data_IF_922642354218
#
_entry.id   IF_922642354218
#
_cell.length_a   1.000
_cell.length_b   1.000
_cell.length_c   1.000
_cell.angle_alpha   90.00
_cell.angle_beta   90.00
_cell.angle_gamma   90.00
#
_symmetry.space_group_name_H-M   'P 1'
#
loop_
_entity.id
_entity.type
_entity.pdbx_description
1 polymer ?
#
# COMPACT_ATOMS: atom_id res chain seq x y z
N UNK A 1 31.78 15.94 -22.99
CA UNK A 1 29.85 16.07 -23.13
C UNK A 1 29.73 14.90 -22.63
N UNK A 2 28.29 15.15 -21.30
CA UNK A 2 27.82 13.86 -20.94
C UNK A 2 26.65 13.41 -22.11
N UNK A 3 26.47 12.21 -22.45
CA UNK A 3 25.46 11.79 -23.04
C UNK A 3 24.30 12.38 -22.32
N UNK A 4 23.34 13.30 -22.96
CA UNK A 4 21.88 13.28 -22.38
C UNK A 4 21.35 12.46 -23.10
N UNK A 5 21.43 11.33 -22.97
CA UNK A 5 20.32 10.47 -23.03
C UNK A 5 19.35 10.55 -22.32
N UNK A 6 17.68 10.67 -23.13
CA UNK A 6 16.76 10.79 -22.11
C UNK A 6 16.52 9.97 -21.16
N UNK A 7 16.48 9.86 -19.75
CA UNK A 7 16.26 9.00 -18.49
C UNK A 7 14.84 8.11 -19.14
N UNK A 8 15.11 7.22 -19.92
CA UNK A 8 14.15 6.21 -19.92
C UNK A 8 13.66 4.73 -19.10
N UNK A 9 12.79 5.11 -18.22
CA UNK A 9 12.64 4.22 -16.67
C UNK A 9 12.86 2.68 -17.48
N UNK A 10 11.81 2.58 -18.58
CA UNK A 10 12.17 1.41 -19.37
C UNK A 10 11.56 1.33 -20.76
N UNK A 11 12.47 0.89 -21.26
CA UNK A 11 12.68 0.60 -23.17
C UNK A 11 11.53 -0.55 -23.50
N UNK A 12 10.78 -1.07 -22.48
CA UNK A 12 10.20 -2.22 -22.56
C UNK A 12 8.72 -1.96 -22.55
N UNK A 13 8.05 -1.16 -22.78
CA UNK A 13 6.76 -0.40 -22.90
C UNK A 13 5.87 -1.75 -22.95
N UNK A 14 4.87 -2.02 -22.16
CA UNK A 14 4.03 -3.17 -22.79
C UNK A 14 4.52 -4.76 -22.36
N UNK A 15 6.03 -4.85 -22.24
CA UNK A 15 6.87 -6.43 -21.64
C UNK A 15 6.42 -6.18 -20.07
N UNK A 16 6.69 -7.65 -19.20
CA UNK A 16 6.59 -7.53 -17.87
C UNK A 16 8.00 -7.57 -17.55
N UNK A 17 7.78 -6.16 -16.97
CA UNK A 17 8.98 -6.25 -16.15
C UNK A 17 9.90 -7.89 -15.86
N UNK A 18 10.76 -8.24 -16.01
CA UNK A 18 11.73 -9.06 -15.49
C UNK A 18 12.14 -9.40 -14.29
N UNK A 19 11.69 -9.01 -13.31
CA UNK A 19 11.90 -8.73 -12.06
C UNK A 19 12.82 -10.05 -11.35
N UNK A 20 14.35 -9.78 -11.29
CA UNK A 20 14.52 -11.27 -10.43
C UNK A 20 14.06 -11.12 -8.79
N UNK A 21 13.46 -12.22 -8.61
CA UNK A 21 12.79 -12.61 -7.32
C UNK A 21 14.17 -12.13 -6.13
N UNK A 22 15.19 -12.32 -6.62
CA UNK A 22 16.19 -12.10 -5.49
C UNK A 22 16.49 -10.58 -5.33
N UNK A 23 16.43 -9.59 -6.16
CA UNK A 23 15.88 -8.04 -6.15
C UNK A 23 15.21 -7.61 -5.43
N UNK A 24 14.04 -7.89 -4.32
CA UNK A 24 13.01 -7.65 -3.85
C UNK A 24 13.25 -8.09 -2.51
N UNK A 25 13.04 -7.16 -1.27
CA UNK A 25 13.12 -7.53 0.10
C UNK A 25 11.53 -8.82 0.65
N UNK A 26 12.36 -10.09 0.85
CA UNK A 26 11.54 -10.78 1.24
C UNK A 26 10.88 -11.30 2.44
N UNK A 27 11.42 -10.11 3.64
CA UNK A 27 11.23 -10.16 4.52
C UNK A 27 10.05 -8.23 4.74
N UNK A 28 9.16 -8.29 5.89
CA UNK A 28 8.86 -6.72 5.93
C UNK A 28 10.45 -5.81 6.89
N UNK A 29 10.05 -4.94 7.72
CA UNK A 29 11.36 -4.45 8.56
C UNK A 29 11.17 -5.51 9.87
N UNK A 30 10.08 -5.79 10.11
CA UNK A 30 9.96 -6.41 11.16
C UNK A 30 10.63 -7.44 11.22
N UNK A 31 11.11 -8.33 10.38
CA UNK A 31 12.00 -9.32 9.61
C UNK A 31 10.95 -11.13 9.58
N UNK A 32 9.18 -10.35 9.52
CA UNK A 32 8.39 -11.04 9.13
C UNK A 32 8.25 -11.66 7.44
N UNK A 33 7.75 -12.86 7.10
CA UNK A 33 8.24 -13.08 5.65
C UNK A 33 6.67 -12.66 4.47
N UNK A 34 7.27 -11.43 3.59
CA UNK A 34 6.62 -11.55 2.75
C UNK A 34 5.58 -12.35 2.31
N UNK A 35 4.39 -12.21 1.84
CA UNK A 35 3.07 -13.13 1.16
C UNK A 35 2.72 -12.66 -0.10
N UNK A 36 3.31 -13.51 -0.47
CA UNK A 36 3.47 -13.71 -2.21
C UNK A 36 1.68 -14.18 -2.21
N UNK A 37 1.51 -13.38 -3.73
CA UNK A 37 0.12 -13.70 -3.88
C UNK A 37 0.00 -15.17 -4.79
N UNK A 38 -0.63 -15.32 -4.97
CA UNK A 38 -1.00 -17.01 -5.96
C UNK A 38 -1.16 -16.36 -7.46
N UNK A 39 -1.20 -17.05 -8.31
CA UNK A 39 -1.46 -17.11 -9.43
C UNK A 39 -3.11 -16.30 -9.74
N UNK A 40 -4.06 -17.09 -8.85
CA UNK A 40 -5.51 -17.11 -8.73
C UNK A 40 -5.69 -15.73 -8.35
N UNK A 41 -4.67 -15.18 -7.26
CA UNK A 41 -5.41 -13.72 -6.61
C UNK A 41 -4.79 -12.27 -7.93
N UNK A 42 -3.36 -13.12 -8.40
CA UNK A 42 -2.98 -12.16 -9.62
C UNK A 42 -3.71 -12.00 -10.82
N UNK A 43 -4.54 -13.07 -11.08
CA UNK A 43 -5.62 -13.18 -11.99
C UNK A 43 -6.96 -11.87 -12.02
N UNK A 44 -7.34 -12.20 -10.13
CA UNK A 44 -8.37 -11.32 -10.02
C UNK A 44 -7.85 -10.35 -10.43
N UNK A 45 -6.96 -9.66 -9.54
CA UNK A 45 -6.45 -8.83 -9.51
C UNK A 45 -6.69 -7.68 -10.93
N UNK A 46 -5.66 -8.46 -12.02
CA UNK A 46 -5.77 -8.03 -13.47
C UNK A 46 -7.33 -7.52 -14.02
N UNK A 47 -8.28 -9.09 -13.39
CA UNK A 47 -9.54 -9.02 -14.19
C UNK A 47 -10.88 -8.00 -13.59
N UNK A 48 -10.40 -7.16 -12.55
CA UNK A 48 -11.05 -6.77 -11.43
C UNK A 48 -10.58 -5.69 -11.44
N UNK A 49 -9.12 -5.22 -11.30
CA UNK A 49 -8.77 -3.60 -10.64
C UNK A 49 -8.93 -3.46 -8.88
N UNK A 50 -9.43 -4.72 -8.27
CA UNK A 50 -9.27 -5.30 -6.68
C UNK A 50 -8.97 -6.40 -6.65
N UNK A 51 -8.34 -6.72 -5.42
CA UNK A 51 -8.15 -7.96 -4.78
C UNK A 51 -8.93 -7.66 -3.26
N UNK A 52 -9.32 -8.86 -2.90
CA UNK A 52 -9.79 -8.86 -1.42
C UNK A 52 -9.08 -9.98 -0.97
N UNK A 53 -8.00 -10.10 0.23
CA UNK A 53 -7.37 -11.03 1.25
C UNK A 53 -8.39 -10.98 2.61
N UNK A 54 -9.01 -12.41 2.71
CA UNK A 54 -9.49 -12.70 3.80
C UNK A 54 -8.78 -12.62 4.84
N UNK A 55 -8.87 -12.70 6.21
CA UNK A 55 -7.83 -12.97 7.20
C UNK A 55 -6.22 -12.42 7.00
N UNK A 56 -6.26 -11.28 6.50
CA UNK A 56 -4.98 -10.86 6.00
C UNK A 56 -4.50 -10.24 7.60
N UNK A 57 -5.74 -9.57 8.28
CA UNK A 57 -5.63 -8.38 9.68
C UNK A 57 -6.56 -9.39 10.53
N UNK A 58 -6.18 -9.69 11.59
CA UNK A 58 -7.15 -9.97 12.81
C UNK A 58 -7.86 -9.01 12.96
N UNK A 59 -9.19 -9.33 13.53
CA UNK A 59 -10.31 -8.65 14.43
C UNK A 59 -9.64 -8.08 15.18
N UNK A 60 -9.54 -8.36 16.01
CA UNK A 60 -8.82 -7.18 17.42
C UNK A 60 -7.75 -6.53 16.65
N UNK A 61 -6.85 -6.33 15.84
CA UNK A 61 -6.38 -5.68 15.29
C UNK A 61 -7.05 -4.58 14.52
N UNK A 62 -8.47 -4.95 13.60
CA UNK A 62 -8.77 -4.06 13.10
C UNK A 62 -9.88 -3.30 13.65
N UNK A 63 -10.03 -3.53 14.74
CA UNK A 63 -10.84 -2.84 15.57
C UNK A 63 -9.98 -1.73 16.59
N UNK A 64 -8.92 -2.11 16.26
CA UNK A 64 -8.01 -1.39 17.47
C UNK A 64 -7.44 0.03 15.99
N UNK A 65 -7.29 -0.69 14.85
CA UNK A 65 -6.96 0.22 14.08
C UNK A 65 -8.36 1.19 13.48
N UNK A 66 -9.18 0.75 13.71
CA UNK A 66 -10.73 1.12 13.45
C UNK A 66 -10.95 2.45 14.65
N UNK A 67 -10.51 1.75 16.25
CA UNK A 67 -10.98 2.83 17.28
C UNK A 67 -9.90 3.82 17.04
N UNK A 68 -8.56 4.01 16.59
CA UNK A 68 -7.61 4.74 16.13
C UNK A 68 -8.10 5.94 15.23
N UNK A 69 -8.45 5.53 14.25
CA UNK A 69 -9.43 6.53 13.03
C UNK A 69 -10.04 6.73 13.20
N UNK A 70 -11.12 6.48 14.63
CA UNK A 70 -12.51 7.22 14.73
C UNK A 70 -12.02 8.50 15.98
N UNK A 71 -10.75 8.34 17.03
CA UNK A 71 -10.02 9.07 17.93
C UNK A 71 -9.45 10.27 16.69
N UNK A 72 -8.65 9.68 15.67
CA UNK A 72 -8.10 10.81 14.71
C UNK A 72 -9.05 11.75 13.99
N UNK A 73 -10.23 11.08 13.96
CA UNK A 73 -11.22 12.27 13.29
C UNK A 73 -11.55 12.86 14.44
N UNK A 74 -12.18 12.37 15.31
CA UNK A 74 -12.84 13.10 16.17
C UNK A 74 -12.73 13.71 17.32
N UNK A 75 -11.49 13.38 17.92
CA UNK A 75 -10.91 13.41 19.33
C UNK A 75 -9.53 13.72 18.91
N UNK A 76 -8.64 14.11 17.76
CA UNK A 76 -7.29 14.28 17.64
C UNK A 76 -6.73 14.81 18.48
N UNK A 77 -6.86 16.03 19.42
CA UNK A 77 -6.27 16.42 20.71
C UNK A 77 -6.32 15.40 21.64
N UNK A 78 -6.48 14.48 21.99
CA UNK A 78 -6.69 13.47 22.74
C UNK A 78 -5.38 12.45 22.58
N UNK A 79 -4.59 12.13 21.17
CA UNK A 79 -3.19 11.87 20.82
C UNK A 79 -2.33 12.53 20.63
N UNK A 80 -0.77 12.03 21.02
CA UNK A 80 0.29 12.85 20.99
C UNK A 80 0.47 13.76 19.53
N UNK A 81 0.88 14.50 19.48
CA UNK A 81 1.07 14.84 17.93
C UNK A 81 1.57 14.64 17.03
N UNK A 82 2.04 13.50 17.07
CA UNK A 82 2.75 12.40 15.80
C UNK A 82 2.11 11.25 15.68
N UNK A 83 1.22 11.49 16.27
CA UNK A 83 0.02 10.20 16.09
C UNK A 83 -1.49 10.95 15.62
N UNK A 84 -1.34 12.34 15.43
CA UNK A 84 -3.14 12.57 15.24
C UNK A 84 -2.89 12.42 13.63
N UNK A 85 -3.15 11.43 12.86
CA UNK A 85 -2.69 10.96 11.16
C UNK A 85 -3.22 9.41 11.36
N UNK A 86 -3.78 9.22 9.87
CA UNK A 86 -4.39 7.84 9.65
C UNK A 86 -2.62 6.83 9.36
N UNK A 87 -1.69 6.61 9.53
CA UNK A 87 -0.56 6.22 9.10
C UNK A 87 0.26 5.84 10.45
N UNK A 88 -0.30 6.09 11.74
CA UNK A 88 0.20 6.24 12.84
C UNK A 88 -0.35 4.94 14.07
N UNK A 89 0.08 5.24 15.05
CA UNK A 89 -0.35 3.73 16.27
C UNK A 89 -0.41 2.55 15.08
N UNK A 90 -2.04 2.47 15.44
CA UNK A 90 -2.53 0.58 15.13
C UNK A 90 -1.91 1.16 13.49
N UNK A 91 -2.68 1.69 12.82
CA UNK A 91 -2.39 2.14 11.29
C UNK A 91 -1.55 2.16 10.54
N UNK A 92 -0.32 1.89 11.16
CA UNK A 92 0.98 2.05 11.11
C UNK A 92 1.45 0.51 10.30
N UNK A 93 0.86 -0.10 10.78
CA UNK A 93 1.17 -1.77 10.57
C UNK A 93 0.87 -1.93 9.56
N UNK A 94 -0.50 -1.27 8.74
CA UNK A 94 -0.67 -1.35 7.06
C UNK A 94 0.32 -0.62 6.06
N UNK A 95 1.23 0.04 6.61
CA UNK A 95 2.60 0.77 5.56
C UNK A 95 3.09 -0.38 5.72
N UNK A 96 3.51 -1.82 6.44
CA UNK A 96 4.51 -2.64 6.28
C UNK A 96 3.89 -3.78 6.31
N UNK A 97 2.58 -3.77 6.19
CA UNK A 97 1.75 -5.41 6.39
C UNK A 97 2.61 -6.39 5.28
N UNK A 98 3.42 -7.66 5.34
CA UNK A 98 3.63 -9.02 4.80
C UNK A 98 2.35 -9.14 3.81
N UNK A 99 1.55 -9.13 3.39
CA UNK A 99 0.24 -9.66 2.45
C UNK A 99 -0.01 -7.89 1.64
N UNK A 100 0.10 -6.68 2.05
CA UNK A 100 0.61 -5.76 1.35
C UNK A 100 2.04 -4.93 0.95
N UNK A 101 3.07 -5.78 1.00
CA UNK A 101 4.26 -5.73 1.15
C UNK A 101 4.41 -6.60 -0.37
N UNK A 102 3.63 -8.05 0.01
CA UNK A 102 3.71 -8.45 -1.20
C UNK A 102 2.90 -8.03 -2.37
N UNK A 103 1.78 -7.81 -2.15
CA UNK A 103 0.92 -7.35 -3.42
C UNK A 103 1.73 -6.53 -4.10
N UNK A 104 2.42 -5.33 -3.22
CA UNK A 104 2.96 -4.22 -3.80
C UNK A 104 4.49 -4.73 -4.48
N UNK A 105 4.94 -5.47 -4.31
CA UNK A 105 6.21 -6.44 -4.85
C UNK A 105 5.55 -6.80 -6.02
N UNK A 106 4.70 -7.33 -6.41
CA UNK A 106 3.79 -7.91 -7.55
C UNK A 106 4.02 -6.49 -8.60
N UNK A 107 2.94 -5.44 -8.18
CA UNK A 107 2.60 -4.86 -8.97
C UNK A 107 3.15 -3.41 -9.20
N UNK A 108 3.97 -2.89 -7.90
CA UNK A 108 4.54 -1.62 -7.93
C UNK A 108 6.32 -1.20 -7.92
N UNK A 109 6.45 -2.72 -7.09
CA UNK A 109 8.19 -1.92 -6.51
C UNK A 109 8.72 -2.18 -8.02
N UNK A 110 9.77 -1.37 -7.90
CA UNK A 110 10.80 -1.33 -8.98
C UNK A 110 12.16 -1.74 -8.61
N UNK A 111 13.28 -2.62 -8.90
CA UNK A 111 14.07 -3.04 -8.78
C UNK A 111 15.26 -2.38 -8.32
N UNK A 112 15.01 -1.75 -9.85
CA UNK A 112 16.33 -0.59 -9.28
C UNK A 112 15.96 0.76 -8.56
N UNK A 113 15.09 0.66 -7.95
CA UNK A 113 14.66 1.45 -6.23
C UNK A 113 14.52 0.82 -5.28
N UNK A 114 14.41 -0.64 -5.26
CA UNK A 114 14.86 -1.72 -4.31
C UNK A 114 15.93 -1.53 -3.60
N UNK A 115 16.32 -1.74 -2.28
CA UNK A 115 17.72 -2.12 -1.35
C UNK A 115 17.00 -2.76 -0.02
N UNK A 116 17.82 -3.46 0.68
CA UNK A 116 17.77 -3.97 1.69
C UNK A 116 16.93 -3.11 2.31
N UNK A 117 17.00 -1.60 2.67
CA UNK A 117 16.26 -0.66 3.66
C UNK A 117 15.02 -0.17 3.13
N UNK A 118 15.12 -0.29 1.48
CA UNK A 118 13.69 0.34 0.69
C UNK A 118 13.08 -0.44 -0.19
N UNK A 119 11.63 -1.15 -0.14
CA UNK A 119 10.80 -1.83 -0.77
C UNK A 119 10.68 -1.28 -1.92
N UNK A 120 11.69 -0.03 -3.05
CA UNK A 120 11.13 -0.01 -4.18
C UNK A 120 9.98 0.90 -4.23
N UNK A 121 8.69 1.14 -3.51
CA UNK A 121 8.22 1.56 -3.48
C UNK A 121 7.74 2.43 -2.43
N UNK A 122 6.76 3.79 -2.43
CA UNK A 122 6.64 4.96 -1.53
C UNK A 122 5.18 5.12 -1.16
N UNK A 123 4.45 5.22 0.05
CA UNK A 123 3.35 5.68 0.81
C UNK A 123 3.62 7.10 0.45
N UNK A 124 2.35 7.75 -0.78
CA UNK A 124 2.29 8.97 -1.09
C UNK A 124 1.40 10.07 0.01
N UNK A 125 0.31 9.32 0.41
CA UNK A 125 -0.89 9.62 1.00
C UNK A 125 -1.70 8.99 1.81
N UNK A 126 -2.00 9.50 3.02
CA UNK A 126 -3.19 8.52 3.72
C UNK A 126 -4.14 9.73 3.96
N UNK A 127 -5.54 8.49 4.39
CA UNK A 127 -6.79 9.61 4.47
C UNK A 127 -8.00 8.49 4.89
N UNK A 128 -9.20 8.68 5.53
CA UNK A 128 -10.36 8.00 6.36
C UNK A 128 -11.42 8.46 5.23
N UNK A 129 -11.80 7.56 4.77
CA UNK A 129 -13.11 8.25 3.83
C UNK A 129 -14.03 7.49 4.33
N UNK A 130 -14.86 8.23 5.39
CA UNK A 130 -15.98 7.48 5.94
C UNK A 130 -17.49 7.78 4.91
N UNK A 131 -18.23 7.15 4.11
CA UNK A 131 -19.30 7.19 3.99
C UNK A 131 -20.39 7.71 4.54
N UNK A 132 -20.68 8.57 4.27
CA UNK A 132 -21.94 9.98 5.08
C UNK A 132 -23.17 8.80 4.88
N UNK A 133 -24.31 8.23 5.54
CA UNK A 133 -25.70 7.32 5.25
C UNK A 133 -26.38 8.67 5.08
N UNK A 134 -26.29 9.86 4.96
CA UNK A 134 -27.14 11.25 4.16
C UNK A 134 -26.36 10.90 2.85
N UNK A 135 -27.54 10.80 1.49
CA UNK A 135 -27.01 10.79 0.18
C UNK A 135 -26.78 12.20 -0.12
N UNK A 136 -27.46 12.76 0.50
CA UNK A 136 -26.81 14.57 -0.01
C UNK A 136 -25.42 14.88 0.36
N UNK A 137 -24.84 13.98 0.83
CA UNK A 137 -23.35 14.34 1.58
C UNK A 137 -22.53 13.03 1.17
N UNK A 138 -22.79 12.07 0.56
CA UNK A 138 -22.05 11.28 -0.51
C UNK A 138 -21.41 11.78 -1.35
N UNK A 139 -20.19 11.79 -1.65
CA UNK A 139 -19.00 12.56 -2.46
C UNK A 139 -19.33 12.22 -3.81
N UNK A 140 -19.56 12.44 -4.73
CA UNK A 140 -19.54 12.71 -6.21
C UNK A 140 -18.41 11.63 -6.65
N UNK A 141 -19.30 10.54 -7.29
CA UNK A 141 -17.96 9.57 -7.76
C UNK A 141 -17.13 10.58 -8.99
N UNK A 142 -15.80 10.78 -8.29
CA UNK A 142 -14.92 11.13 -8.83
C UNK A 142 -13.56 10.12 -10.01
N UNK A 143 -13.77 10.33 -10.81
CA UNK A 143 -12.36 8.82 -11.41
C UNK A 143 -11.80 9.69 -11.84
N UNK A 144 -10.52 9.28 -11.11
CA UNK A 144 -9.16 9.75 -12.01
C UNK A 144 -8.22 8.43 -11.68
N UNK A 145 -7.42 9.19 -13.29
CA UNK A 145 -6.16 8.09 -13.43
C UNK A 145 -5.02 8.03 -12.80
N UNK A 146 -4.69 7.49 -12.02
CA UNK A 146 -3.40 6.79 -11.44
C UNK A 146 -1.81 6.96 -11.91
#
# INVERSE_FOLDING_TARGET
>A
MADNEPFVVDKNLGKKLQLDPDDLPRTNADGEPVVELTQEQKYLFDARGWLLVPGAIDPDEADAMRRHAETVRDEPESLPEHERNYISGPLGKLTDHPVVVGFLNEFLAHPHLSSPDCYGFRMESSGLRSPSADPDKQGKFSPHNG
#
